data_IF_758194079994
#
_entry.id   IF_758194079994
#
_cell.length_a   1.000
_cell.length_b   1.000
_cell.length_c   1.000
_cell.angle_alpha   90.00
_cell.angle_beta   90.00
_cell.angle_gamma   90.00
#
_symmetry.space_group_name_H-M   'P 1'
#
loop_
_entity.id
_entity.type
_entity.pdbx_description
1 polymer ?
#
# COMPACT_ATOMS: atom_id res chain seq x y z
N UNK A 1 -18.20 18.10 17.29
CA UNK A 1 -16.45 18.16 17.95
C UNK A 1 -15.32 18.46 17.07
N UNK A 2 -14.99 19.39 17.21
CA UNK A 2 -13.82 20.35 16.64
C UNK A 2 -12.74 19.76 16.24
N UNK A 3 -12.25 20.21 15.12
CA UNK A 3 -10.54 19.48 15.06
C UNK A 3 -9.52 19.48 16.07
N UNK A 4 -9.66 20.35 16.83
CA UNK A 4 -9.00 20.79 18.35
C UNK A 4 -9.11 19.90 19.44
N UNK A 5 -10.20 19.57 19.32
CA UNK A 5 -11.28 18.30 20.24
C UNK A 5 -11.16 17.38 19.96
N UNK A 6 -10.89 16.79 18.74
CA UNK A 6 -10.17 15.69 18.49
C UNK A 6 -8.87 15.34 18.34
N UNK A 7 -8.24 16.21 18.08
CA UNK A 7 -6.36 16.14 18.19
C UNK A 7 -6.75 15.97 20.10
N UNK A 8 -6.99 16.92 20.92
CA UNK A 8 -6.72 16.22 22.38
C UNK A 8 -7.27 15.13 22.90
N UNK A 9 -8.32 15.04 22.34
CA UNK A 9 -9.31 13.40 22.96
C UNK A 9 -8.07 12.13 22.47
N UNK A 10 -7.79 12.47 21.22
CA UNK A 10 -6.94 11.18 20.23
C UNK A 10 -5.30 11.19 21.30
N UNK A 11 -5.04 12.41 21.80
CA UNK A 11 -3.79 12.66 22.49
C UNK A 11 -3.81 12.04 24.07
N UNK A 12 -5.00 12.42 24.39
CA UNK A 12 -5.72 11.50 25.88
C UNK A 12 -5.61 10.47 25.32
N UNK A 13 -5.92 9.81 24.68
CA UNK A 13 -6.15 8.27 24.24
C UNK A 13 -4.65 7.52 24.30
N UNK A 14 -3.91 8.36 23.58
CA UNK A 14 -2.36 7.74 22.85
C UNK A 14 -1.56 7.85 24.62
N UNK A 15 -1.51 9.07 25.69
CA UNK A 15 -1.29 8.85 26.78
C UNK A 15 -1.54 7.33 27.72
N UNK A 16 -2.65 7.69 27.82
CA UNK A 16 -3.31 6.54 28.33
C UNK A 16 -2.88 5.38 27.71
N UNK A 17 -2.70 4.55 26.08
CA UNK A 17 -3.12 3.75 25.55
C UNK A 17 -1.33 3.10 26.08
N UNK A 18 -0.58 4.12 26.21
CA UNK A 18 1.17 4.15 25.80
C UNK A 18 1.61 3.83 27.77
N UNK A 19 0.43 4.36 28.81
CA UNK A 19 0.81 4.05 29.77
C UNK A 19 0.39 2.59 29.97
N UNK A 20 -0.71 1.41 29.88
CA UNK A 20 -1.15 0.58 29.91
C UNK A 20 -0.45 -0.45 29.11
N UNK A 21 0.72 -0.08 27.96
CA UNK A 21 1.69 -0.61 27.28
C UNK A 21 2.97 -1.14 28.34
N UNK A 22 2.82 0.07 28.59
CA UNK A 22 4.89 0.43 29.68
C UNK A 22 4.24 -0.66 30.89
N UNK A 23 2.70 -0.97 31.47
CA UNK A 23 2.54 -1.54 32.29
C UNK A 23 2.21 -3.30 31.96
N UNK A 24 2.72 -3.41 31.05
CA UNK A 24 2.44 -5.20 30.35
C UNK A 24 1.66 -5.47 29.57
N UNK A 25 1.05 -4.49 29.27
CA UNK A 25 -0.38 -5.19 28.11
C UNK A 25 -0.49 -4.94 27.25
N UNK A 26 -0.96 -5.91 26.30
CA UNK A 26 -1.19 -5.81 25.26
C UNK A 26 -1.66 -5.28 24.40
N UNK A 27 -1.46 -4.42 23.00
CA UNK A 27 -2.18 -3.76 22.46
C UNK A 27 -4.12 -3.88 22.47
N UNK A 28 -4.29 -5.27 22.35
CA UNK A 28 -6.01 -5.02 22.55
C UNK A 28 -6.16 -4.81 23.53
N UNK A 29 -5.53 -5.54 24.42
CA UNK A 29 -6.10 -4.81 26.24
C UNK A 29 -5.93 -3.44 26.60
N UNK A 30 -4.76 -3.02 26.26
CA UNK A 30 -4.95 -1.47 26.19
C UNK A 30 -6.01 -0.82 25.42
N UNK A 31 -6.64 -1.13 24.02
CA UNK A 31 -7.77 -1.09 23.26
C UNK A 31 -8.74 -0.86 24.19
N UNK A 32 -9.02 -2.00 24.63
CA UNK A 32 -10.55 -2.14 24.96
C UNK A 32 -10.51 -1.62 26.69
N UNK A 33 -9.60 -1.19 27.13
CA UNK A 33 -9.63 -0.73 28.33
C UNK A 33 -9.90 0.92 28.02
N UNK A 34 -9.09 1.29 26.91
CA UNK A 34 -9.46 2.48 26.50
C UNK A 34 -11.01 3.37 25.82
N UNK A 35 -11.49 1.92 24.81
CA UNK A 35 -12.95 1.74 24.57
C UNK A 35 -13.93 2.08 25.86
N UNK A 36 -13.44 1.36 26.09
CA UNK A 36 -14.64 1.55 27.90
C UNK A 36 -14.10 2.69 28.25
N UNK A 37 -13.04 3.38 28.82
CA UNK A 37 -12.99 4.45 29.42
C UNK A 37 -13.22 5.58 29.06
N UNK A 38 -12.79 5.95 27.48
CA UNK A 38 -13.28 7.41 27.02
C UNK A 38 -14.60 7.18 26.60
N UNK A 39 -15.46 5.98 26.09
CA UNK A 39 -16.44 5.85 25.36
C UNK A 39 -17.60 5.00 25.86
N UNK A 40 -17.12 4.25 26.56
CA UNK A 40 -18.17 3.59 27.65
C UNK A 40 -18.67 2.59 26.71
N UNK A 41 -17.68 1.77 25.80
CA UNK A 41 -18.14 0.84 25.18
C UNK A 41 -17.49 -0.47 25.68
N UNK A 42 -18.09 -1.40 26.09
CA UNK A 42 -17.83 -3.09 26.27
C UNK A 42 -17.93 -3.54 25.22
N UNK A 43 -16.14 -3.35 24.94
CA UNK A 43 -15.80 -4.52 23.82
C UNK A 43 -14.82 -6.02 24.36
N UNK A 44 -16.02 -6.92 23.91
CA UNK A 44 -15.43 -8.04 23.47
C UNK A 44 -14.14 -8.24 22.81
N UNK A 45 -12.75 -8.83 23.84
CA UNK A 45 -11.39 -8.97 23.24
C UNK A 45 -12.06 -10.02 22.14
N UNK A 46 -12.04 -10.14 21.13
CA UNK A 46 -12.13 -11.43 20.07
C UNK A 46 -10.69 -11.39 19.32
N UNK A 47 -9.68 -12.69 19.56
CA UNK A 47 -8.64 -12.99 19.11
C UNK A 47 -8.87 -13.62 17.82
N UNK A 48 -8.80 -12.91 16.59
CA UNK A 48 -9.01 -13.37 15.51
C UNK A 48 -7.90 -14.79 15.30
N UNK A 49 -7.97 -15.66 15.58
CA UNK A 49 -6.59 -16.78 14.90
C UNK A 49 -6.91 -16.98 13.92
N UNK A 50 -5.77 -16.68 12.69
CA UNK A 50 -5.58 -16.91 11.30
C UNK A 50 -5.54 -18.81 10.85
N UNK A 51 -6.58 -18.89 10.05
CA UNK A 51 -7.10 -20.21 10.02
C UNK A 51 -4.95 -20.97 9.21
N UNK A 52 -4.77 -22.13 10.06
CA UNK A 52 -3.27 -22.46 9.13
C UNK A 52 -3.23 -22.98 8.48
N UNK A 53 -4.39 -23.06 7.64
CA UNK A 53 -4.80 -24.45 6.78
C UNK A 53 -4.23 -24.46 5.06
N UNK A 54 -3.59 -22.99 4.93
CA UNK A 54 -2.92 -22.70 3.66
C UNK A 54 -1.85 -22.66 3.61
N UNK A 55 -0.90 -23.13 4.27
CA UNK A 55 0.40 -23.21 4.11
C UNK A 55 0.89 -21.27 4.76
N UNK A 56 0.21 -20.86 5.08
CA UNK A 56 0.32 -19.44 5.29
C UNK A 56 0.97 -19.85 7.02
N UNK A 57 1.64 -19.06 7.10
CA UNK A 57 2.64 -18.19 8.70
C UNK A 57 2.60 -16.99 8.84
N UNK A 58 1.92 -17.49 9.93
CA UNK A 58 1.36 -15.78 10.55
C UNK A 58 2.62 -15.49 11.54
N UNK A 59 3.44 -14.41 11.50
CA UNK A 59 4.24 -13.66 12.54
C UNK A 59 3.25 -12.37 13.11
N UNK A 60 3.66 -12.79 14.32
CA UNK A 60 3.58 -11.54 15.34
C UNK A 60 4.36 -10.40 14.90
N UNK A 61 3.98 -9.02 14.78
CA UNK A 61 4.74 -8.13 14.70
C UNK A 61 5.41 -7.67 15.93
N UNK A 62 5.34 -7.89 17.26
CA UNK A 62 5.70 -7.69 18.30
C UNK A 62 7.15 -9.21 17.99
N UNK A 63 6.72 -9.91 17.17
CA UNK A 63 8.40 -10.75 17.11
C UNK A 63 9.24 -10.46 16.46
N UNK A 64 9.22 -9.56 15.53
CA UNK A 64 10.06 -8.49 14.59
C UNK A 64 10.64 -7.73 15.60
N UNK A 65 12.02 -7.55 15.09
CA UNK A 65 13.21 -6.68 15.70
C UNK A 65 13.01 -5.41 15.25
N UNK A 66 12.07 -4.83 15.41
CA UNK A 66 11.46 -3.00 15.79
C UNK A 66 12.49 -3.13 16.26
N UNK A 67 13.54 -1.39 16.07
CA UNK A 67 13.59 -0.46 17.16
C UNK A 67 13.42 0.55 17.63
N UNK A 68 13.40 1.23 18.46
CA UNK A 68 12.81 1.91 19.47
C UNK A 68 11.91 3.42 18.92
N UNK A 69 12.56 3.86 17.82
CA UNK A 69 12.40 4.59 16.49
C UNK A 69 11.23 4.01 16.07
N UNK A 70 11.56 3.17 15.17
CA UNK A 70 10.22 2.77 14.33
C UNK A 70 8.91 2.36 15.15
N UNK A 71 9.19 1.67 16.25
CA UNK A 71 8.18 1.11 17.25
C UNK A 71 7.33 2.24 17.39
N UNK A 72 8.12 3.42 18.13
CA UNK A 72 7.40 4.42 18.58
C UNK A 72 6.83 5.05 17.19
N UNK A 73 7.10 5.56 15.77
CA UNK A 73 6.52 5.96 15.16
C UNK A 73 5.12 4.78 14.33
N UNK A 74 5.09 3.80 14.67
CA UNK A 74 4.25 2.63 14.43
C UNK A 74 3.01 3.05 15.25
N UNK A 75 3.33 3.20 16.81
CA UNK A 75 2.48 4.06 17.41
C UNK A 75 1.56 5.25 17.18
N UNK A 76 2.32 6.03 16.99
CA UNK A 76 1.86 7.37 16.48
C UNK A 76 0.82 7.46 15.29
N UNK A 77 1.36 6.89 13.94
CA UNK A 77 0.19 5.88 13.30
C UNK A 77 -1.00 5.69 13.42
N UNK A 78 -0.61 4.46 14.42
CA UNK A 78 -1.62 3.66 15.13
C UNK A 78 -2.72 4.04 16.05
N UNK A 79 -2.20 4.68 17.06
CA UNK A 79 -2.82 5.28 18.01
C UNK A 79 -3.39 6.87 17.76
N UNK A 80 -2.42 7.87 17.42
CA UNK A 80 -2.81 9.16 17.20
C UNK A 80 -3.55 9.31 16.12
N UNK A 81 -3.51 8.47 14.62
CA UNK A 81 -4.03 8.52 13.25
C UNK A 81 -5.12 8.17 12.79
N UNK A 82 -4.76 6.28 13.68
CA UNK A 82 -5.76 5.62 13.03
C UNK A 82 -5.11 4.94 11.58
N UNK A 83 -4.27 5.43 11.36
CA UNK A 83 -4.02 5.08 9.68
C UNK A 83 -3.04 3.89 9.56
N UNK A 84 -3.77 2.90 9.46
CA UNK A 84 -2.94 1.57 9.16
C UNK A 84 -2.25 1.17 8.16
N UNK A 85 -2.36 1.98 7.04
CA UNK A 85 -1.75 2.52 5.30
C UNK A 85 -0.05 2.76 5.87
N UNK A 86 -0.03 3.89 6.41
CA UNK A 86 1.38 4.41 7.64
C UNK A 86 2.11 2.94 7.94
N UNK A 87 0.94 2.52 9.24
CA UNK A 87 1.55 1.61 9.84
C UNK A 87 2.32 0.46 8.72
N UNK A 88 1.79 0.05 8.01
CA UNK A 88 2.02 -1.22 6.98
C UNK A 88 2.81 -0.69 6.41
N UNK A 89 3.19 0.58 6.25
CA UNK A 89 4.19 1.08 5.19
C UNK A 89 5.67 1.06 6.00
N UNK A 90 5.56 1.07 7.21
CA UNK A 90 6.72 1.05 8.34
C UNK A 90 7.15 -0.35 8.38
N UNK A 91 6.46 -1.38 8.48
CA UNK A 91 6.06 -2.89 8.65
C UNK A 91 7.06 -3.60 7.09
N UNK A 92 6.36 -3.49 6.59
CA UNK A 92 6.57 -3.81 5.48
C UNK A 92 8.45 -3.85 4.60
N UNK A 93 8.74 -2.42 5.43
CA UNK A 93 9.86 -2.25 4.90
C UNK A 93 10.81 -2.45 5.77
N UNK A 94 10.45 -2.99 7.51
CA UNK A 94 11.42 -3.60 8.12
C UNK A 94 11.32 -5.03 7.63
N UNK A 95 10.52 -5.81 7.24
CA UNK A 95 10.63 -7.47 7.05
C UNK A 95 11.32 -7.03 5.75
N UNK A 96 11.46 -6.40 4.62
CA UNK A 96 12.51 -6.43 3.50
C UNK A 96 13.38 -6.49 3.93
N UNK A 97 13.93 -5.11 4.63
CA UNK A 97 15.35 -4.85 5.43
C UNK A 97 15.80 -6.32 5.64
N UNK A 98 14.72 -6.84 6.78
CA UNK A 98 15.66 -7.90 7.62
C UNK A 98 15.57 -9.24 6.69
N UNK A 99 14.90 -9.49 5.80
CA UNK A 99 14.62 -10.66 4.90
C UNK A 99 14.81 -10.95 3.70
N UNK A 100 15.02 -9.49 3.03
CA UNK A 100 14.50 -9.27 1.80
C UNK A 100 13.42 -9.73 1.49
N UNK A 101 13.55 -10.51 -0.47
CA UNK A 101 11.90 -10.92 -0.83
C UNK A 101 11.33 -10.04 -1.02
N UNK A 102 9.87 -10.44 -1.50
CA UNK A 102 9.10 -9.44 -2.52
C UNK A 102 7.60 -9.32 -1.34
N UNK A 103 7.18 -7.73 -0.85
CA UNK A 103 6.36 -7.69 -0.44
C UNK A 103 5.05 -7.79 -1.81
N UNK A 104 3.76 -8.06 -1.44
CA UNK A 104 2.56 -8.13 -2.34
C UNK A 104 1.58 -7.29 -0.88
N UNK A 105 1.03 -6.18 -1.11
CA UNK A 105 -0.13 -6.12 -0.68
C UNK A 105 -1.19 -7.28 -0.79
N UNK A 106 -2.25 -7.41 -0.24
CA UNK A 106 -3.57 -8.13 -0.07
C UNK A 106 -4.70 -7.99 -1.26
N UNK A 107 -4.65 -7.10 -1.70
CA UNK A 107 -5.76 -6.06 -2.60
C UNK A 107 -4.88 -6.78 -4.27
N UNK A 108 -3.79 -7.21 -3.80
CA UNK A 108 -2.67 -7.67 -5.73
C UNK A 108 -2.70 -8.75 -6.07
N UNK A 109 -2.58 -9.40 -7.30
CA UNK A 109 -3.06 -10.43 -8.20
C UNK A 109 -1.53 -10.53 -8.79
N UNK A 110 -1.88 -11.66 -8.94
CA UNK A 110 -0.17 -12.06 -10.03
C UNK A 110 -1.04 -11.58 -11.62
N UNK A 111 -0.04 -11.67 -12.10
CA UNK A 111 -0.22 -11.18 -13.53
C UNK A 111 -1.35 -12.20 -14.20
N UNK A 112 -2.50 -11.52 -14.27
CA UNK A 112 -2.93 -12.50 -15.57
C UNK A 112 -2.74 -12.56 -16.63
N UNK A 113 -2.85 -13.83 -16.64
CA UNK A 113 -1.94 -15.23 -18.33
C UNK A 113 -2.88 -14.48 -19.64
N UNK A 114 -1.65 -14.98 -20.70
CA UNK A 114 -1.35 -14.38 -21.82
C UNK A 114 -2.89 -15.16 -22.90
N UNK A 115 -3.30 -16.27 -21.93
CA UNK A 115 -4.51 -17.08 -22.57
C UNK A 115 -5.89 -16.46 -22.44
N UNK A 116 -6.10 -14.70 -21.80
CA UNK A 116 -7.02 -14.26 -21.92
C UNK A 116 -7.05 -13.19 -23.10
N UNK A 117 -6.19 -13.30 -23.80
CA UNK A 117 -5.88 -12.08 -25.12
C UNK A 117 -6.92 -11.95 -25.97
N UNK A 118 -7.90 -12.83 -26.42
CA UNK A 118 -8.99 -12.93 -26.86
C UNK A 118 -10.08 -12.16 -26.62
N UNK A 119 -9.97 -11.99 -24.65
CA UNK A 119 -11.27 -11.74 -24.47
C UNK A 119 -10.98 -9.87 -24.25
N UNK A 120 -9.19 -9.88 -24.00
CA UNK A 120 -8.93 -8.26 -24.05
C UNK A 120 -8.99 -7.72 -25.36
N UNK A 121 -8.58 -8.48 -26.38
CA UNK A 121 -8.86 -7.82 -27.93
C UNK A 121 -10.41 -7.24 -28.31
N UNK A 122 -11.27 -8.61 -28.03
CA UNK A 122 -12.42 -8.45 -27.84
C UNK A 122 -13.39 -6.93 -27.15
N UNK A 123 -12.94 -6.84 -25.50
CA UNK A 123 -13.10 -5.51 -24.87
C UNK A 123 -12.95 -4.38 -25.66
N UNK A 124 -11.60 -4.25 -25.77
CA UNK A 124 -10.44 -3.42 -26.84
C UNK A 124 -11.29 -2.82 -28.28
N UNK A 125 -11.89 -3.74 -28.55
CA UNK A 125 -12.63 -2.97 -30.18
C UNK A 125 -14.11 -2.77 -29.99
N UNK A 126 -14.56 -2.64 -28.55
CA UNK A 126 -15.66 -1.82 -27.78
C UNK A 126 -15.33 -0.89 -27.23
N UNK A 127 -14.43 -0.30 -27.38
CA UNK A 127 -13.74 0.87 -26.46
C UNK A 127 -13.53 0.53 -24.39
N UNK A 128 -13.71 -0.93 -24.57
CA UNK A 128 -13.02 -1.16 -23.16
C UNK A 128 -11.71 -0.98 -23.07
N UNK A 129 -10.93 0.05 -22.76
CA UNK A 129 -9.41 -0.22 -22.77
C UNK A 129 -8.75 -0.39 -21.16
N UNK A 130 -7.58 -0.30 -21.21
CA UNK A 130 -6.63 -0.43 -19.99
C UNK A 130 -7.50 -0.75 -18.79
N UNK A 131 -7.02 -0.40 -17.50
CA UNK A 131 -7.83 -0.83 -16.40
C UNK A 131 -8.97 -1.27 -16.14
N UNK A 132 -10.42 -0.99 -17.61
CA UNK A 132 -11.23 -1.35 -17.03
C UNK A 132 -11.43 -3.05 -18.12
N UNK A 133 -10.51 -3.28 -18.77
CA UNK A 133 -10.17 -4.03 -19.47
C UNK A 133 -9.74 -5.44 -18.72
N UNK A 134 -8.53 -5.05 -17.99
CA UNK A 134 -7.61 -6.08 -16.65
C UNK A 134 -8.49 -6.03 -15.56
N UNK A 135 -9.31 -5.48 -14.92
CA UNK A 135 -10.58 -5.99 -14.65
C UNK A 135 -11.80 -6.56 -14.98
N UNK A 136 -11.91 -6.94 -16.36
CA UNK A 136 -13.09 -7.95 -16.60
C UNK A 136 -12.49 -9.09 -16.07
N UNK A 137 -11.00 -9.39 -16.71
CA UNK A 137 -10.56 -10.58 -16.83
C UNK A 137 -10.23 -11.08 -15.18
N UNK A 138 -9.80 -10.04 -14.31
CA UNK A 138 -9.41 -10.02 -13.05
C UNK A 138 -10.87 -10.84 -12.62
N UNK A 139 -12.17 -9.87 -12.50
CA UNK A 139 -13.32 -11.25 -11.71
C UNK A 139 -13.69 -12.21 -12.84
N UNK A 140 -13.27 -12.11 -13.93
CA UNK A 140 -13.33 -13.96 -14.76
C UNK A 140 -12.67 -14.49 -14.14
N UNK A 141 -11.48 -14.80 -13.30
CA UNK A 141 -10.79 -15.25 -13.04
C UNK A 141 -11.39 -15.64 -10.91
N UNK A 142 -11.35 -14.28 -10.82
CA UNK A 142 -11.62 -14.78 -9.11
C UNK A 142 -13.30 -15.55 -9.45
N UNK A 143 -14.12 -15.36 -10.20
CA UNK A 143 -15.26 -15.93 -10.25
C UNK A 143 -15.16 -17.51 -10.09
N UNK A 144 -14.42 -17.41 -11.25
CA UNK A 144 -14.43 -19.31 -11.46
C UNK A 144 -13.65 -19.98 -9.84
N UNK A 145 -12.58 -19.24 -9.57
CA UNK A 145 -11.80 -19.67 -8.17
C UNK A 145 -12.56 -19.80 -6.87
N UNK A 146 -13.13 -18.56 -6.70
CA UNK A 146 -14.15 -18.45 -5.10
C UNK A 146 -15.96 -18.58 -5.92
N UNK A 147 -16.08 -19.34 -6.99
CA UNK A 147 -17.66 -18.88 -6.95
C UNK A 147 -18.42 -18.32 -6.45
N UNK A 148 -18.01 -16.79 -6.20
CA UNK A 148 -18.63 -15.78 -5.49
C UNK A 148 -19.71 -15.13 -6.59
N UNK A 149 -21.07 -15.52 -6.15
CA UNK A 149 -22.10 -14.31 -6.56
C UNK A 149 -22.14 -13.04 -6.23
N UNK A 150 -20.97 -12.39 -5.48
CA UNK A 150 -21.40 -10.86 -5.87
C UNK A 150 -20.26 -10.63 -6.98
N UNK A 151 -19.35 -11.26 -7.14
CA UNK A 151 -18.25 -11.33 -8.15
C UNK A 151 -19.19 -11.26 -9.64
N UNK A 152 -19.80 -12.10 -9.29
CA UNK A 152 -21.04 -12.62 -10.82
C UNK A 152 -21.63 -10.88 -10.89
N UNK A 153 -22.49 -9.94 -10.19
CA UNK A 153 -22.87 -9.22 -10.05
C UNK A 153 -22.26 -8.11 -10.49
N UNK A 154 -20.97 -7.98 -10.48
CA UNK A 154 -19.67 -6.98 -10.63
C UNK A 154 -19.27 -7.65 -12.17
N UNK A 155 -19.54 -8.17 -12.35
CA UNK A 155 -19.21 -8.49 -13.72
C UNK A 155 -20.13 -8.03 -14.53
N UNK A 156 -21.14 -8.07 -14.62
CA UNK A 156 -22.62 -8.02 -14.82
C UNK A 156 -22.82 -6.31 -14.89
N UNK A 157 -22.54 -5.61 -13.80
CA UNK A 157 -22.24 -4.32 -13.69
C UNK A 157 -21.28 -3.69 -14.98
N UNK A 158 -20.15 -4.02 -15.02
CA UNK A 158 -19.21 -4.11 -15.01
C UNK A 158 -19.25 -4.07 -16.60
N UNK A 159 -19.68 -5.40 -17.42
CA UNK A 159 -19.94 -5.93 -18.72
C UNK A 159 -21.33 -5.32 -19.51
N UNK A 160 -22.49 -5.48 -18.66
CA UNK A 160 -23.58 -4.97 -19.16
C UNK A 160 -24.07 -4.09 -19.03
N UNK A 161 -23.47 -2.67 -18.54
CA UNK A 161 -23.61 -1.26 -18.85
C UNK A 161 -23.21 -0.59 -19.71
N UNK A 162 -22.00 -1.74 -20.35
CA UNK A 162 -20.97 -1.00 -21.27
C UNK A 162 -20.40 -2.22 -22.45
N UNK A 163 -20.89 -3.15 -22.65
CA UNK A 163 -20.23 -3.42 -23.64
C UNK A 163 -20.89 -4.66 -24.48
N UNK A 164 -22.15 -5.78 -23.56
CA UNK A 164 -22.37 -6.52 -24.88
C UNK A 164 -23.85 -7.16 -23.98
N UNK A 165 -24.67 -8.20 -24.74
CA UNK A 165 -25.80 -9.07 -24.50
C UNK A 165 -25.38 -10.22 -23.78
N UNK A 166 -26.08 -10.61 -22.97
CA UNK A 166 -25.94 -11.90 -21.89
C UNK A 166 -25.09 -13.05 -22.63
N UNK A 167 -25.40 -13.15 -24.09
CA UNK A 167 -24.25 -14.25 -24.70
C UNK A 167 -22.78 -14.01 -24.39
N UNK A 168 -22.68 -12.81 -24.61
CA UNK A 168 -21.03 -12.44 -24.61
C UNK A 168 -20.48 -12.81 -23.40
N UNK A 169 -21.22 -12.37 -21.76
CA UNK A 169 -20.43 -12.54 -20.81
C UNK A 169 -20.28 -14.27 -21.01
N UNK A 170 -21.23 -14.95 -21.10
CA UNK A 170 -21.54 -16.31 -21.17
C UNK A 170 -20.21 -17.33 -21.96
N UNK A 171 -19.72 -16.28 -22.91
CA UNK A 171 -18.81 -17.08 -23.74
C UNK A 171 -17.93 -16.59 -23.02
N UNK A 172 -17.08 -15.64 -22.41
CA UNK A 172 -15.95 -15.44 -21.36
C UNK A 172 -15.86 -15.95 -20.22
N UNK A 173 -17.34 -16.37 -19.33
CA UNK A 173 -17.37 -17.65 -18.62
C UNK A 173 -16.73 -18.59 -18.70
N UNK A 174 -17.33 -19.30 -20.06
CA UNK A 174 -16.76 -20.69 -20.43
C UNK A 174 -15.45 -20.59 -21.09
N UNK A 175 -15.02 -19.34 -21.76
CA UNK A 175 -13.21 -19.40 -21.76
C UNK A 175 -12.52 -19.44 -19.90
N UNK A 176 -12.96 -18.92 -19.44
CA UNK A 176 -12.25 -19.28 -18.24
C UNK A 176 -12.68 -20.68 -17.16
N UNK A 177 -13.57 -20.93 -17.70
CA UNK A 177 -14.27 -22.04 -17.03
C UNK A 177 -12.82 -23.71 -17.42
N UNK A 178 -12.55 -23.40 -18.86
CA UNK A 178 -11.26 -24.35 -19.63
C UNK A 178 -10.47 -24.21 -19.10
N UNK A 179 -9.75 -23.20 -18.34
CA UNK A 179 -8.50 -23.04 -17.53
C UNK A 179 -8.39 -23.56 -16.36
N UNK A 180 -7.25 -24.61 -15.84
CA UNK A 180 -7.05 -24.49 -14.55
C UNK A 180 -6.30 -23.24 -13.75
N UNK A 181 -6.53 -23.06 -12.83
CA UNK A 181 -5.90 -21.60 -11.80
C UNK A 181 -4.52 -21.90 -12.12
N UNK A 182 -3.90 -22.60 -12.17
CA UNK A 182 -1.96 -22.03 -12.86
C UNK A 182 -2.14 -21.78 -14.33
N UNK A 183 -3.01 -21.93 -14.78
CA UNK A 183 -3.25 -21.28 -16.18
C UNK A 183 -3.57 -19.84 -16.54
N UNK A 184 -4.40 -19.47 -15.37
CA UNK A 184 -5.01 -18.59 -15.48
C UNK A 184 -4.08 -17.11 -15.00
N UNK A 185 -3.43 -17.44 -14.64
CA UNK A 185 -2.23 -16.64 -13.78
C UNK A 185 -0.88 -16.67 -14.06
N UNK A 186 0.27 -15.94 -14.09
CA UNK A 186 1.41 -16.52 -14.43
C UNK A 186 2.24 -16.01 -13.39
N UNK A 187 3.31 -16.80 -13.10
CA UNK A 187 4.10 -17.23 -11.74
C UNK A 187 5.02 -16.04 -12.08
N UNK A 188 5.41 -15.80 -10.83
CA UNK A 188 6.29 -14.64 -10.78
C UNK A 188 7.66 -15.06 -11.18
N UNK A 189 8.41 -16.29 -11.26
CA UNK A 189 9.46 -16.81 -11.87
C UNK A 189 10.55 -16.29 -11.07
N UNK A 190 11.69 -16.53 -11.91
CA UNK A 190 12.65 -15.88 -11.18
C UNK A 190 13.10 -14.51 -11.34
N UNK A 191 13.26 -13.64 -9.95
CA UNK A 191 13.32 -12.71 -9.84
C UNK A 191 14.75 -12.04 -9.85
N UNK A 192 15.41 -11.47 -10.70
CA UNK A 192 16.66 -10.98 -10.48
C UNK A 192 16.99 -9.10 -10.17
N UNK A 193 17.24 -9.28 -8.58
CA UNK A 193 17.52 -7.72 -7.93
C UNK A 193 18.73 -8.03 -7.65
N UNK A 194 18.91 -6.19 -7.68
CA UNK A 194 20.70 -5.48 -7.75
C UNK A 194 20.18 -5.58 -6.28
N UNK A 195 21.33 -6.18 -5.28
CA UNK A 195 21.31 -6.27 -3.82
C UNK A 195 21.33 -4.86 -3.60
N UNK A 196 22.08 -3.69 -3.78
CA UNK A 196 21.94 -2.54 -2.86
C UNK A 196 20.68 -1.60 -3.91
N UNK A 197 19.82 -2.33 -4.51
CA UNK A 197 18.68 -1.52 -4.96
C UNK A 197 17.20 -2.08 -4.78
N UNK A 198 16.29 -1.70 -5.32
CA UNK A 198 14.54 -1.63 -4.93
C UNK A 198 13.78 -2.21 -6.29
N UNK A 199 12.81 -2.72 -6.15
CA UNK A 199 12.54 -3.24 -7.12
C UNK A 199 10.49 -2.88 -6.89
N UNK A 200 10.18 -1.72 -7.53
CA UNK A 200 8.94 -1.05 -7.09
C UNK A 200 7.59 -1.37 -8.19
N UNK A 201 6.52 -1.27 -7.62
CA UNK A 201 5.27 -1.54 -8.57
C UNK A 201 5.24 -0.29 -9.36
N UNK A 202 4.64 -1.00 -10.44
CA UNK A 202 4.46 0.18 -11.33
C UNK A 202 2.92 -0.02 -12.44
N UNK A 203 2.52 0.70 -12.60
CA UNK A 203 1.59 0.29 -13.69
C UNK A 203 1.71 0.03 -15.33
N UNK A 204 1.69 -0.60 -16.10
CA UNK A 204 1.29 -0.59 -17.75
C UNK A 204 0.55 0.15 -18.18
N UNK A 205 -0.46 1.06 -17.49
CA UNK A 205 -1.60 1.73 -18.01
C UNK A 205 -1.16 3.46 -17.32
N UNK A 206 -0.21 3.22 -16.16
CA UNK A 206 -0.41 4.66 -16.04
C UNK A 206 0.94 5.20 -15.78
N UNK A 207 1.25 5.60 -17.20
CA UNK A 207 2.60 6.32 -17.13
C UNK A 207 3.21 7.30 -15.81
N UNK A 208 4.23 6.65 -14.79
CA UNK A 208 4.38 7.54 -13.85
C UNK A 208 4.04 7.48 -12.85
N UNK A 209 3.16 6.29 -12.39
CA UNK A 209 2.15 5.63 -11.32
C UNK A 209 3.40 4.83 -10.92
N UNK A 210 3.75 5.15 -9.52
CA UNK A 210 4.68 4.33 -8.55
C UNK A 210 3.91 3.71 -7.57
N UNK A 211 3.36 2.53 -7.19
CA UNK A 211 3.23 2.17 -5.77
C UNK A 211 4.02 1.09 -4.90
N UNK A 212 3.95 1.26 -3.69
CA UNK A 212 4.42 0.41 -2.70
C UNK A 212 3.88 -0.95 -2.41
N UNK A 213 2.74 -0.97 -3.16
CA UNK A 213 2.11 -2.66 -3.21
C UNK A 213 2.52 -3.59 -3.19
N UNK A 214 3.96 -3.66 -4.41
CA UNK A 214 4.84 -4.43 -4.51
C UNK A 214 6.09 -4.03 -4.32
N UNK A 215 6.89 -4.90 -3.70
CA UNK A 215 7.94 -3.98 -3.55
C UNK A 215 9.08 -5.52 -3.19
N UNK A 216 10.26 -5.29 -4.07
CA UNK A 216 11.53 -6.51 -4.04
C UNK A 216 12.68 -5.76 -3.78
N UNK A 217 13.44 -6.60 -2.69
CA UNK A 217 14.95 -6.47 -2.61
C UNK A 217 15.59 -7.81 -2.11
N UNK A 218 16.60 -7.46 -2.23
CA UNK A 218 17.85 -8.25 -1.33
C UNK A 218 17.68 -7.54 0.30
N UNK A 219 18.02 -9.11 1.24
CA UNK A 219 18.22 -8.76 2.43
C UNK A 219 19.84 -7.53 2.77
N UNK A 220 19.55 -6.33 3.59
CA UNK A 220 20.34 -5.38 3.70
C UNK A 220 20.32 -4.34 2.18
N UNK A 221 19.22 -4.61 1.49
CA UNK A 221 19.33 -3.25 0.75
C UNK A 221 19.21 -2.21 1.05
N UNK A 222 20.44 -0.93 0.36
CA UNK A 222 20.98 -0.11 0.76
C UNK A 222 19.85 1.03 0.24
N UNK A 223 19.01 0.84 -0.65
CA UNK A 223 17.81 2.22 -0.88
C UNK A 223 16.99 2.17 0.46
N UNK A 224 16.67 1.02 0.96
CA UNK A 224 15.56 0.38 1.43
C UNK A 224 16.31 0.84 2.96
N UNK A 225 17.48 0.93 3.48
CA UNK A 225 17.88 1.50 4.30
C UNK A 225 17.54 2.71 4.64
N UNK A 226 17.90 3.25 3.26
CA UNK A 226 17.90 4.93 3.26
C UNK A 226 16.90 5.25 3.06
N UNK A 227 15.49 4.65 2.42
CA UNK A 227 14.51 4.87 3.03
C UNK A 227 13.65 4.79 4.59
N UNK A 228 14.16 3.68 4.94
CA UNK A 228 14.12 3.92 5.98
C UNK A 228 14.52 5.41 7.26
N UNK A 229 15.62 5.47 6.88
CA UNK A 229 17.07 6.68 7.25
C UNK A 229 15.74 8.09 7.19
N UNK A 230 15.08 8.30 6.02
CA UNK A 230 14.66 9.16 5.78
C UNK A 230 13.23 9.48 6.44
N UNK A 231 12.41 8.13 6.67
CA UNK A 231 11.08 8.14 7.75
C UNK A 231 12.12 8.71 8.72
N UNK A 232 12.53 8.01 9.33
CA UNK A 232 13.32 8.57 10.70
C UNK A 232 13.59 10.13 10.87
N UNK A 233 13.97 10.64 9.79
CA UNK A 233 14.38 12.13 9.28
C UNK A 233 13.05 13.30 9.57
N UNK A 234 12.08 12.54 8.76
CA UNK A 234 10.91 13.27 8.70
C UNK A 234 9.77 13.25 9.81
N UNK A 235 9.74 12.17 10.25
CA UNK A 235 9.26 12.23 12.03
C UNK A 235 10.03 13.00 12.88
N UNK A 236 11.36 12.85 12.75
CA UNK A 236 12.05 13.59 14.34
C UNK A 236 11.36 14.99 13.80
N UNK A 237 11.56 15.41 12.47
CA UNK A 237 10.94 16.82 11.68
C UNK A 237 9.61 17.13 12.53
N UNK A 238 9.04 16.27 12.41
CA UNK A 238 7.30 16.30 13.04
C UNK A 238 7.52 16.57 14.60
N UNK A 239 8.49 15.73 15.29
CA UNK A 239 8.80 15.73 16.62
C UNK A 239 9.25 17.32 16.86
N UNK A 240 10.26 17.76 16.25
CA UNK A 240 11.13 18.93 16.91
C UNK A 240 9.89 20.12 16.42
N UNK A 241 9.11 19.73 15.28
CA UNK A 241 8.04 21.43 15.47
C UNK A 241 6.56 20.81 16.16
N UNK A 242 6.58 19.92 16.93
CA UNK A 242 5.70 20.19 17.88
C UNK A 242 4.41 19.06 16.93
N UNK A 243 4.05 18.68 15.95
CA UNK A 243 3.27 18.69 14.76
C UNK A 243 2.66 16.74 14.99
N UNK A 244 3.54 16.16 16.30
CA UNK A 244 3.09 15.50 16.34
C UNK A 244 1.83 14.92 17.33
N UNK A 245 1.67 16.35 18.34
CA UNK A 245 0.68 16.10 19.06
C UNK A 245 -0.14 17.62 19.18
N UNK A 246 0.48 18.34 18.26
CA UNK A 246 -0.20 20.16 18.30
C UNK A 246 -0.86 20.20 16.56
N UNK A 247 -1.64 21.18 16.26
CA UNK A 247 -1.70 21.76 15.01
C UNK A 247 -0.97 22.76 15.26
N UNK A 248 0.21 22.67 14.81
CA UNK A 248 1.23 24.26 14.88
C UNK A 248 1.53 24.45 13.19
N UNK A 249 1.11 25.18 13.04
CA UNK A 249 1.46 26.69 11.94
C UNK A 249 3.06 26.15 11.70
N UNK A 250 3.32 25.94 10.69
CA UNK A 250 4.96 25.68 10.03
C UNK A 250 5.12 26.73 9.02
N UNK A 251 6.48 27.16 9.29
CA UNK A 251 6.85 28.60 8.78
C UNK A 251 6.98 28.09 7.14
N UNK A 252 6.64 29.13 6.11
CA UNK A 252 6.53 29.38 4.67
C UNK A 252 8.41 29.30 4.57
N UNK A 253 8.36 28.03 3.66
CA UNK A 253 10.32 28.08 3.13
C UNK A 253 10.87 26.62 3.25
N UNK A 254 10.37 26.11 4.50
CA UNK A 254 11.03 24.48 4.69
C UNK A 254 10.18 23.44 3.69
N UNK A 255 10.97 22.81 2.91
CA UNK A 255 10.33 21.61 1.88
C UNK A 255 9.80 20.39 3.09
N UNK A 256 10.05 20.69 4.28
CA UNK A 256 9.53 19.15 4.87
C UNK A 256 8.08 20.21 5.87
N UNK A 257 7.59 21.38 5.00
CA UNK A 257 6.82 22.12 5.85
C UNK A 257 5.46 21.68 5.28
N UNK A 258 5.31 20.44 4.28
CA UNK A 258 4.45 20.05 3.60
C UNK A 258 3.99 19.03 4.57
N UNK A 259 4.62 18.88 5.97
CA UNK A 259 4.36 17.41 6.39
C UNK A 259 3.21 18.37 7.83
N UNK A 260 3.45 19.50 7.51
CA UNK A 260 2.54 20.26 8.69
C UNK A 260 0.98 19.72 9.12
N UNK A 261 0.52 18.71 7.67
CA UNK A 261 -1.11 18.57 7.79
C UNK A 261 -0.86 17.52 8.66
N UNK A 262 -0.32 16.84 8.76
CA UNK A 262 -0.17 15.33 9.47
C UNK A 262 -1.04 15.19 10.71
N UNK A 263 -1.51 15.67 11.36
CA UNK A 263 -3.01 15.77 12.37
C UNK A 263 -4.14 15.57 11.52
N UNK A 264 -3.68 16.54 10.22
CA UNK A 264 -5.19 17.20 10.20
C UNK A 264 -5.69 16.01 8.90
N UNK A 265 -4.47 15.35 7.94
CA UNK A 265 -5.12 14.14 7.03
C UNK A 265 -6.36 13.47 7.51
N UNK A 266 -6.21 12.53 8.74
CA UNK A 266 -7.27 12.29 9.03
C UNK A 266 -8.69 12.58 8.75
N UNK A 267 -8.80 13.73 9.19
CA UNK A 267 -9.79 14.45 9.67
C UNK A 267 -10.69 15.26 8.79
N UNK A 268 -9.47 15.42 7.13
CA UNK A 268 -9.94 16.59 6.22
C UNK A 268 -10.87 15.62 5.46
N UNK A 269 -11.88 15.83 4.44
CA UNK A 269 -12.29 15.07 4.03
C UNK A 269 -11.66 14.81 2.35
N UNK A 270 -11.21 15.68 2.05
CA UNK A 270 -10.78 15.88 0.28
C UNK A 270 -9.43 16.14 -0.31
N UNK A 271 -8.47 16.66 0.52
CA UNK A 271 -7.60 17.81 -0.34
C UNK A 271 -5.93 17.08 0.08
N UNK A 272 -5.62 17.26 1.42
CA UNK A 272 -4.45 17.35 2.01
C UNK A 272 -4.30 15.86 2.52
N UNK A 273 -4.45 14.43 1.60
CA UNK A 273 -4.24 13.64 2.18
C UNK A 273 -2.46 12.69 1.06
N UNK A 274 -1.76 13.99 1.61
CA UNK A 274 -0.24 14.26 0.50
C UNK A 274 0.49 13.54 1.86
N UNK A 275 0.46 13.81 3.00
CA UNK A 275 1.65 13.74 4.55
C UNK A 275 1.31 12.16 3.80
N UNK A 276 0.78 11.33 4.09
CA UNK A 276 0.96 9.68 4.11
C UNK A 276 1.92 9.36 3.08
N UNK A 277 1.36 9.99 1.79
CA UNK A 277 2.06 9.82 0.52
C UNK A 277 3.67 10.03 0.18
N UNK A 278 4.02 10.99 1.54
CA UNK A 278 5.16 11.94 1.19
C UNK A 278 5.75 11.04 3.10
N UNK A 279 5.22 10.79 3.56
CA UNK A 279 5.84 10.34 4.78
C UNK A 279 6.34 9.07 4.44
N UNK A 280 5.88 7.95 4.44
CA UNK A 280 6.23 6.58 4.39
C UNK A 280 5.77 5.74 3.27
N UNK A 281 4.76 6.40 2.25
CA UNK A 281 4.03 6.28 0.97
C UNK A 281 5.09 6.33 -0.57
N UNK A 282 4.13 6.25 -1.51
CA UNK A 282 5.02 6.09 -2.70
C UNK A 282 6.22 7.40 -3.01
N UNK A 283 5.51 8.57 -2.45
CA UNK A 283 5.93 10.08 -2.79
C UNK A 283 7.49 10.06 -2.07
N UNK A 284 7.97 9.44 -0.89
CA UNK A 284 9.06 9.13 -0.54
C UNK A 284 9.99 8.49 -1.05
N UNK A 285 9.54 7.17 -1.30
CA UNK A 285 10.45 6.24 -2.48
C UNK A 285 10.87 7.15 -4.06
N UNK A 286 9.91 7.47 -4.34
CA UNK A 286 10.31 8.65 -5.70
C UNK A 286 11.28 9.32 -5.04
N UNK A 287 11.31 10.30 -4.56
CA UNK A 287 11.84 11.22 -3.64
C UNK A 287 13.83 10.61 -3.32
N UNK A 288 13.55 9.23 -3.07
CA UNK A 288 14.62 8.71 -2.54
C UNK A 288 15.30 8.73 -3.43
N UNK A 289 14.75 7.80 -4.74
CA UNK A 289 15.75 7.34 -5.57
C UNK A 289 15.92 8.62 -6.64
N UNK A 290 15.16 9.39 -7.01
CA UNK A 290 15.74 10.66 -7.82
C UNK A 290 16.93 11.35 -6.58
N UNK A 291 17.16 11.38 -5.60
CA UNK A 291 18.16 12.12 -4.39
C UNK A 291 19.60 10.94 -4.97
N UNK A 292 18.68 9.71 -5.06
CA UNK A 292 20.07 8.92 -5.59
C UNK A 292 20.68 9.66 -6.60
N UNK A 293 20.03 9.46 -7.73
CA UNK A 293 20.07 9.71 -9.24
C UNK A 293 21.24 11.02 -9.54
N UNK A 294 20.59 11.99 -9.21
CA UNK A 294 21.09 13.53 -8.64
C UNK A 294 22.13 13.62 -8.19
N UNK A 295 23.06 12.53 -7.55
CA UNK A 295 24.33 12.25 -6.70
C UNK A 295 25.25 11.76 -8.13
N UNK A 296 24.91 11.77 -9.30
CA UNK A 296 25.85 10.75 -9.87
C UNK A 296 25.82 12.11 -10.98
N UNK A 297 27.53 12.08 -11.45
CA UNK A 297 28.51 13.06 -12.07
C UNK A 297 27.31 12.96 -13.34
N UNK A 298 27.09 14.00 -14.20
CA UNK A 298 26.40 13.70 -15.53
C UNK A 298 25.41 14.10 -15.72
N UNK A 299 24.13 14.17 -14.56
CA UNK A 299 22.63 13.63 -14.33
C UNK A 299 22.13 15.39 -13.78
N UNK A 300 23.22 16.45 -14.08
CA UNK A 300 22.48 17.70 -13.40
C UNK A 300 21.50 18.91 -14.91
N UNK A 301 21.37 18.25 -16.09
CA UNK A 301 20.85 18.88 -17.21
C UNK A 301 19.94 18.02 -17.51
N UNK A 302 19.61 17.09 -16.60
CA UNK A 302 18.27 16.40 -17.31
C UNK A 302 16.95 16.89 -16.18
N UNK A 303 15.87 17.14 -16.81
CA UNK A 303 14.80 17.03 -16.33
C UNK A 303 13.44 16.10 -15.41
N UNK A 304 13.61 16.37 -14.32
CA UNK A 304 13.22 15.40 -13.12
C UNK A 304 11.87 14.75 -14.09
N UNK A 305 10.84 15.24 -14.72
CA UNK A 305 10.12 14.12 -16.05
C UNK A 305 10.95 13.19 -16.42
N UNK A 306 11.89 13.53 -17.17
CA UNK A 306 13.05 12.35 -18.29
C UNK A 306 13.17 11.99 -17.30
N UNK A 307 14.14 12.13 -15.73
CA UNK A 307 14.76 11.06 -15.23
C UNK A 307 13.69 9.86 -14.28
N UNK A 308 12.42 10.99 -14.30
CA UNK A 308 11.39 9.90 -13.71
C UNK A 308 10.92 9.05 -14.47
N UNK A 309 10.75 8.99 -15.88
CA UNK A 309 10.78 8.11 -16.71
C UNK A 309 11.83 7.56 -16.97
N UNK A 310 13.19 8.31 -17.35
CA UNK A 310 14.05 7.02 -16.93
C UNK A 310 14.42 5.43 -16.11
N UNK A 311 13.93 6.10 -14.48
CA UNK A 311 14.03 5.21 -13.34
C UNK A 311 12.74 4.31 -13.96
N UNK A 312 11.81 4.54 -14.30
CA UNK A 312 10.99 3.90 -14.36
C UNK A 312 10.78 3.30 -15.59
N UNK A 313 11.53 3.11 -16.22
CA UNK A 313 12.01 1.91 -17.82
C UNK A 313 12.71 1.07 -16.92
N UNK A 314 12.12 -0.31 -17.91
CA UNK A 314 11.91 -1.82 -17.79
C UNK A 314 13.55 -1.74 -17.74
N UNK A 315 14.49 -1.08 -18.45
CA UNK A 315 16.02 -0.96 -18.68
C UNK A 315 16.51 -1.24 -17.62
N UNK A 316 16.15 -0.25 -16.78
CA UNK A 316 16.60 -0.15 -15.45
C UNK A 316 16.57 -1.38 -14.17
N UNK A 317 15.51 -2.67 -14.44
CA UNK A 317 15.18 -3.14 -13.52
C UNK A 317 14.82 -3.00 -12.48
N UNK A 318 14.79 -1.82 -11.93
CA UNK A 318 13.85 -0.62 -10.79
C UNK A 318 12.12 -1.12 -10.75
N UNK A 319 11.73 -1.72 -11.58
CA UNK A 319 10.06 -1.67 -11.84
C UNK A 319 9.70 -3.31 -11.97
N UNK A 320 9.00 -3.65 -11.16
CA UNK A 320 7.83 -4.87 -11.35
C UNK A 320 6.87 -4.38 -11.91
N UNK A 321 6.28 -5.19 -12.97
CA UNK A 321 4.96 -5.06 -13.95
C UNK A 321 4.41 -6.40 -14.21
N UNK A 322 4.88 -7.20 -13.75
CA UNK A 322 4.36 -8.75 -13.16
C UNK A 322 2.92 -9.04 -12.59
N UNK A 323 2.35 -8.25 -12.32
CA UNK A 323 0.95 -8.44 -11.29
C UNK A 323 0.02 -7.35 -12.04
N UNK A 324 -1.40 -8.03 -11.33
CA UNK A 324 -2.83 -6.73 -11.72
C UNK A 324 -3.05 -6.07 -10.37
N UNK A 325 -3.26 -4.75 -10.71
CA UNK A 325 -3.37 -4.10 -9.51
C UNK A 325 -4.53 -3.76 -9.67
N UNK A 326 -5.27 -3.41 -10.94
CA UNK A 326 -6.74 -3.79 -10.86
C UNK A 326 -7.64 -4.97 -10.54
N UNK A 327 -7.90 -4.67 -8.93
CA UNK A 327 -8.87 -6.00 -8.75
C UNK A 327 -10.00 -5.09 -8.35
N UNK A 328 -10.99 -6.17 -7.64
CA UNK A 328 -12.25 -5.69 -6.90
C UNK A 328 -11.77 -4.86 -5.76
N UNK A 329 -10.86 -5.56 -4.94
CA UNK A 329 -10.57 -4.94 -3.67
C UNK A 329 -9.86 -3.65 -4.18
N UNK A 330 -9.15 -3.65 -5.06
CA UNK A 330 -8.60 -2.13 -4.45
C UNK A 330 -8.92 -0.73 -5.19
N UNK A 331 -10.06 -1.01 -5.68
CA UNK A 331 -11.47 -0.44 -6.07
C UNK A 331 -12.11 0.03 -4.79
N UNK A 332 -12.27 -0.53 -4.15
CA UNK A 332 -12.91 -0.12 -2.60
C UNK A 332 -12.39 0.46 -2.05
N UNK A 333 -10.84 -0.22 -1.73
CA UNK A 333 -9.87 0.55 -0.30
C UNK A 333 -9.35 1.64 -1.16
N UNK A 334 -9.34 2.39 -2.13
CA UNK A 334 -9.14 3.60 -2.68
C UNK A 334 -7.69 3.67 -3.11
N UNK A 335 -7.75 4.08 -4.73
CA UNK A 335 -6.46 4.85 -5.63
C UNK A 335 -6.24 5.65 -5.74
#
# INVERSE_FOLDING_TARGET
>A
MSIEDKIKLSNNIYYFFMGKIKNGFTYNEAAVNACQYFFDETIKNTSIIPNSDLGIEFMDINDLPLDNEIKKFYYYELILRANLASCSDLIRLKILSLYGGIYIDVDTLPMMSDKFNIVRSYLLERGIHNEKNELVVCVLCLNRSMNDNNLTVLIDEIIINKVTSTNTVLIFKKIASKLLFHEMFSPIGEMKINKSLINICSDNFNKGFIGNNILGCHVNSKVINIIIRQIKKRYKYLENNDLIFKNADVFDGDYLARLANYRKEMFSDYIDRRVTHILTGPGLFIEVLLGLVYTLPDVENISLENMSNFLLSKKLGLVLNEHTMNTPESKYNGG
#
